data_IF_098776847818
#
_entry.id   IF_098776847818
#
_cell.length_a   1.000
_cell.length_b   1.000
_cell.length_c   1.000
_cell.angle_alpha   90.00
_cell.angle_beta   90.00
_cell.angle_gamma   90.00
#
_symmetry.space_group_name_H-M   'P 1'
#
loop_
_entity.id
_entity.type
_entity.pdbx_description
1 polymer ?
#
# COMPACT_ATOMS: atom_id res chain seq x y z
N UNK A 1 -14.34 -31.47 -93.20
CA UNK A 1 -14.67 -30.61 -92.43
C UNK A 1 -15.69 -31.02 -92.16
N UNK A 2 -16.28 -31.34 -90.92
CA UNK A 2 -17.52 -31.54 -90.02
C UNK A 2 -18.49 -31.31 -89.25
N UNK A 3 -18.75 -29.71 -89.62
CA UNK A 3 -19.34 -28.52 -88.85
C UNK A 3 -20.07 -29.07 -87.90
N UNK A 4 -20.07 -29.13 -86.39
CA UNK A 4 -21.24 -29.64 -85.79
C UNK A 4 -22.25 -28.90 -85.65
N UNK A 5 -23.55 -29.20 -85.32
CA UNK A 5 -24.38 -29.02 -85.65
C UNK A 5 -24.55 -27.26 -84.40
N UNK A 6 -24.83 -25.98 -84.70
CA UNK A 6 -24.47 -25.23 -83.86
C UNK A 6 -26.09 -25.08 -83.49
N UNK A 7 -26.77 -25.89 -82.35
CA UNK A 7 -27.82 -25.89 -81.58
C UNK A 7 -27.92 -24.59 -80.74
N UNK A 8 -28.83 -24.04 -80.72
CA UNK A 8 -29.04 -22.50 -79.73
C UNK A 8 -29.41 -23.36 -77.84
N UNK A 9 -28.75 -23.10 -77.21
CA UNK A 9 -28.33 -23.75 -76.17
C UNK A 9 -29.79 -23.32 -75.30
N UNK A 10 -30.28 -22.72 -75.46
CA UNK A 10 -31.45 -21.93 -74.93
C UNK A 10 -32.79 -22.41 -75.86
N UNK A 11 -33.56 -23.44 -75.31
CA UNK A 11 -34.99 -24.03 -75.85
C UNK A 11 -36.46 -23.71 -75.64
N UNK A 12 -35.94 -23.40 -74.21
CA UNK A 12 -37.70 -23.51 -73.27
C UNK A 12 -37.68 -21.34 -73.07
N UNK A 13 -38.35 -20.44 -72.99
CA UNK A 13 -38.71 -19.17 -71.87
C UNK A 13 -37.98 -19.40 -70.72
N UNK A 14 -38.06 -20.31 -70.11
CA UNK A 14 -37.61 -20.90 -68.43
C UNK A 14 -36.28 -20.93 -68.65
N UNK A 15 -35.62 -21.49 -69.68
CA UNK A 15 -34.09 -21.35 -69.75
C UNK A 15 -33.73 -20.67 -70.08
N UNK A 16 -34.38 -19.28 -70.62
CA UNK A 16 -33.23 -17.90 -70.72
C UNK A 16 -33.77 -17.60 -69.70
N UNK A 17 -34.66 -17.23 -68.77
CA UNK A 17 -34.67 -16.71 -67.36
C UNK A 17 -33.94 -17.19 -66.34
N UNK A 18 -33.33 -18.46 -66.32
CA UNK A 18 -32.70 -18.85 -65.80
C UNK A 18 -31.24 -18.70 -65.81
N UNK A 19 -30.90 -18.51 -67.52
CA UNK A 19 -29.62 -17.69 -68.05
C UNK A 19 -29.13 -16.67 -67.55
N UNK A 20 -30.25 -15.90 -67.99
CA UNK A 20 -30.50 -14.22 -67.25
C UNK A 20 -29.98 -13.89 -65.97
N UNK A 21 -31.08 -14.83 -65.04
CA UNK A 21 -30.61 -14.76 -63.42
C UNK A 21 -29.01 -15.54 -63.21
N UNK A 22 -28.69 -16.53 -63.71
CA UNK A 22 -27.74 -17.18 -63.30
C UNK A 22 -26.29 -16.56 -63.62
N UNK A 23 -26.61 -15.45 -64.58
CA UNK A 23 -25.36 -14.06 -65.35
C UNK A 23 -25.16 -13.38 -64.48
N UNK A 24 -26.54 -12.53 -63.94
CA UNK A 24 -26.38 -12.07 -62.29
C UNK A 24 -25.67 -12.23 -61.10
N UNK A 25 -26.77 -13.15 -60.62
CA UNK A 25 -26.33 -14.14 -59.51
C UNK A 25 -24.77 -14.93 -58.77
N UNK A 26 -24.56 -15.50 -60.28
CA UNK A 26 -22.93 -16.28 -60.23
C UNK A 26 -22.20 -15.26 -59.71
N UNK A 27 -21.85 -13.88 -61.08
CA UNK A 27 -20.64 -12.85 -60.09
C UNK A 27 -21.03 -12.10 -59.03
N UNK A 28 -22.62 -11.88 -58.98
CA UNK A 28 -22.44 -11.37 -57.39
C UNK A 28 -21.62 -12.02 -56.12
N UNK A 29 -22.29 -13.23 -56.01
CA UNK A 29 -21.68 -14.15 -55.36
C UNK A 29 -20.97 -14.79 -55.37
N UNK A 30 -20.57 -14.67 -56.55
CA UNK A 30 -18.36 -14.36 -56.73
C UNK A 30 -17.75 -13.32 -55.79
N UNK A 31 -18.14 -12.04 -56.32
CA UNK A 31 -18.18 -10.94 -55.91
C UNK A 31 -17.81 -11.02 -54.20
N UNK A 32 -19.44 -11.12 -53.40
CA UNK A 32 -19.34 -11.52 -52.15
C UNK A 32 -18.50 -12.43 -51.72
N UNK A 33 -17.89 -13.79 -52.04
CA UNK A 33 -17.06 -14.55 -51.65
C UNK A 33 -15.42 -14.13 -51.71
N UNK A 34 -15.24 -13.13 -52.85
CA UNK A 34 -14.02 -12.65 -53.31
C UNK A 34 -13.93 -11.80 -51.70
N UNK A 35 -14.88 -10.75 -51.49
CA UNK A 35 -15.02 -9.25 -50.63
C UNK A 35 -14.84 -10.51 -48.87
N UNK A 36 -15.55 -11.53 -49.28
CA UNK A 36 -14.98 -12.17 -47.24
C UNK A 36 -13.97 -12.57 -47.54
N UNK A 37 -13.42 -13.56 -48.66
CA UNK A 37 -11.66 -13.96 -48.74
C UNK A 37 -10.91 -12.72 -48.18
N UNK A 38 -11.37 -11.52 -49.26
CA UNK A 38 -10.54 -10.54 -48.86
C UNK A 38 -10.17 -9.61 -47.65
N UNK A 39 -11.60 -9.96 -46.63
CA UNK A 39 -11.89 -9.21 -45.54
C UNK A 39 -11.18 -10.30 -44.29
N UNK A 40 -11.14 -12.05 -44.70
CA UNK A 40 -10.78 -12.55 -43.77
C UNK A 40 -9.23 -12.62 -44.22
N UNK A 41 -8.93 -12.19 -44.80
CA UNK A 41 -7.19 -12.81 -45.24
C UNK A 41 -6.12 -11.86 -44.19
N UNK A 42 -6.16 -12.12 -43.21
CA UNK A 42 -5.03 -11.78 -42.18
C UNK A 42 -3.90 -10.48 -42.75
N UNK A 43 -4.32 -9.06 -42.69
CA UNK A 43 -3.19 -8.32 -42.80
C UNK A 43 -2.24 -7.70 -41.92
N UNK A 44 -0.88 -8.65 -42.66
CA UNK A 44 -0.08 -8.76 -41.33
C UNK A 44 1.04 -7.84 -41.86
N UNK A 45 0.53 -6.65 -41.47
CA UNK A 45 1.54 -5.31 -41.31
C UNK A 45 1.56 -4.65 -40.06
N UNK A 46 2.73 -4.26 -39.61
CA UNK A 46 3.03 -3.32 -38.02
C UNK A 46 1.93 -2.35 -38.42
N UNK A 47 0.91 -2.16 -37.24
CA UNK A 47 -0.16 -1.07 -37.21
C UNK A 47 -1.67 -1.29 -38.28
N UNK A 48 -1.66 -2.90 -38.75
CA UNK A 48 -2.58 -3.38 -39.23
C UNK A 48 -4.19 -3.36 -38.09
N UNK A 49 -3.86 -3.90 -36.76
CA UNK A 49 -4.80 -3.38 -35.66
C UNK A 49 -4.62 -2.32 -34.71
N UNK A 50 -3.90 -1.64 -34.67
CA UNK A 50 -3.59 -0.19 -34.11
C UNK A 50 -4.99 0.46 -33.51
N UNK A 51 -6.33 0.60 -34.21
CA UNK A 51 -7.93 0.47 -34.46
C UNK A 51 -8.21 -0.26 -33.62
N UNK A 52 -8.33 -1.63 -33.49
CA UNK A 52 -8.69 -2.37 -33.17
C UNK A 52 -8.99 -2.61 -31.25
N UNK A 53 -10.89 -2.88 -30.94
CA UNK A 53 -11.43 -3.09 -29.93
C UNK A 53 -9.93 -3.38 -28.78
N UNK A 54 -9.95 -4.66 -28.84
CA UNK A 54 -8.16 -5.22 -28.17
C UNK A 54 -7.34 -3.70 -27.52
N UNK A 55 -6.40 -3.90 -28.83
CA UNK A 55 -5.16 -3.07 -28.23
C UNK A 55 -5.82 -1.23 -28.20
N UNK A 56 -6.95 -0.69 -28.30
CA UNK A 56 -7.29 0.22 -28.07
C UNK A 56 -7.51 -0.18 -26.35
N UNK A 57 -8.26 -0.56 -25.90
CA UNK A 57 -8.51 -1.34 -24.62
C UNK A 57 -7.08 -1.56 -23.84
N UNK A 58 -6.14 -1.89 -24.36
CA UNK A 58 -4.98 -2.30 -23.68
C UNK A 58 -4.60 -0.84 -23.58
N UNK A 59 -4.36 0.19 -24.26
CA UNK A 59 -3.81 1.58 -23.93
C UNK A 59 -4.43 2.35 -22.68
N UNK A 60 -5.85 2.38 -23.41
CA UNK A 60 -6.72 2.87 -21.82
C UNK A 60 -7.25 2.14 -20.73
N UNK A 61 -6.02 1.01 -20.26
CA UNK A 61 -5.94 0.30 -19.42
C UNK A 61 -5.69 1.06 -17.94
N UNK A 62 -6.87 1.89 -16.83
CA UNK A 62 -5.77 2.71 -16.42
C UNK A 62 -4.50 1.79 -15.65
N UNK A 63 -3.77 2.59 -15.43
CA UNK A 63 -2.28 2.41 -15.05
C UNK A 63 -1.89 2.68 -13.37
N UNK A 64 -2.60 3.56 -12.62
CA UNK A 64 -3.46 3.08 -11.44
C UNK A 64 -4.82 3.00 -10.50
N UNK A 65 -4.83 1.72 -10.33
CA UNK A 65 -5.66 1.47 -9.16
C UNK A 65 -5.42 2.02 -8.20
N UNK A 66 -6.35 2.70 -7.74
CA UNK A 66 -6.10 3.31 -6.34
C UNK A 66 -7.14 2.58 -5.55
N UNK A 67 -6.22 1.53 -4.44
CA UNK A 67 -6.94 1.00 -3.13
C UNK A 67 -7.16 2.23 -2.09
N UNK A 68 -8.58 2.39 -2.09
CA UNK A 68 -9.00 3.77 -1.16
C UNK A 68 -9.43 2.24 -0.13
N UNK A 69 -8.24 2.04 1.30
CA UNK A 69 -8.35 1.64 2.48
C UNK A 69 -9.53 2.13 3.34
N UNK A 70 -10.38 1.59 3.83
CA UNK A 70 -11.02 2.05 5.04
C UNK A 70 -10.68 1.89 6.47
N UNK A 71 -9.99 3.27 6.76
CA UNK A 71 -9.35 3.55 8.00
C UNK A 71 -9.99 2.35 8.98
N UNK A 72 -10.97 2.19 9.12
CA UNK A 72 -12.09 1.67 9.89
C UNK A 72 -12.19 0.32 9.54
N UNK A 73 -11.98 -0.64 8.38
CA UNK A 73 -11.38 -1.58 8.19
C UNK A 73 -10.81 -2.62 8.59
N UNK A 74 -10.82 -4.10 9.51
CA UNK A 74 -10.30 -4.72 10.24
C UNK A 74 -8.95 -5.04 9.15
N UNK A 75 -7.57 -4.58 10.32
CA UNK A 75 -6.25 -4.66 9.04
C UNK A 75 -6.63 -6.42 9.63
N UNK A 76 -6.44 -7.25 7.62
CA UNK A 76 -6.10 -8.70 7.57
C UNK A 76 -4.43 -8.84 7.64
N UNK A 77 -4.13 -8.95 8.36
CA UNK A 77 -2.27 -8.88 7.98
C UNK A 77 -2.39 -10.16 7.48
N UNK A 78 -1.14 -10.04 6.43
CA UNK A 78 -0.93 -10.98 5.23
C UNK A 78 0.73 -11.99 6.68
N UNK A 79 0.33 -13.19 6.21
CA UNK A 79 1.42 -14.23 7.02
C UNK A 79 2.60 -13.93 6.43
N UNK A 80 3.91 -14.30 7.34
CA UNK A 80 5.36 -14.05 6.91
C UNK A 80 6.04 -14.50 5.61
N UNK A 81 5.36 -15.64 5.24
CA UNK A 81 5.37 -16.19 3.64
C UNK A 81 5.05 -15.31 2.22
N UNK A 82 3.60 -14.73 2.73
CA UNK A 82 3.21 -13.76 1.62
C UNK A 82 4.21 -12.60 1.79
N UNK A 83 4.27 -11.86 2.47
CA UNK A 83 5.49 -10.65 3.10
C UNK A 83 6.20 -10.94 2.26
N UNK A 84 6.98 -12.23 2.67
CA UNK A 84 8.77 -12.57 1.83
C UNK A 84 8.67 -12.54 0.55
N UNK A 85 7.59 -13.43 -0.35
CA UNK A 85 7.30 -13.36 -1.05
C UNK A 85 7.24 -11.98 -2.23
N UNK A 86 6.23 -11.14 -1.61
CA UNK A 86 6.17 -9.90 -1.94
C UNK A 86 6.96 -8.77 -1.98
N UNK A 87 7.80 -8.58 -1.16
CA UNK A 87 8.60 -7.62 -0.53
C UNK A 87 10.71 -8.22 -0.54
N UNK A 88 10.83 -8.99 0.24
CA UNK A 88 11.81 -9.17 0.87
C UNK A 88 12.73 -10.43 -0.43
N UNK A 89 12.38 -11.28 -1.08
CA UNK A 89 12.23 -12.50 -2.25
C UNK A 89 13.07 -11.66 -3.53
N UNK A 90 12.63 -10.46 -3.37
CA UNK A 90 13.65 -9.50 -5.06
C UNK A 90 15.08 -9.75 -4.58
N UNK A 91 15.58 -9.72 -3.63
CA UNK A 91 16.71 -10.06 -2.94
C UNK A 91 17.21 -11.06 -2.48
N UNK A 92 16.82 -11.54 -1.50
CA UNK A 92 17.24 -12.77 -0.40
C UNK A 92 16.67 -13.89 -1.20
N UNK A 93 15.75 -14.18 -2.06
CA UNK A 93 15.90 -15.32 -2.80
C UNK A 93 17.46 -16.09 -3.66
N UNK A 94 17.99 -14.26 -4.28
CA UNK A 94 18.94 -14.88 -4.74
C UNK A 94 20.42 -14.49 -4.25
N UNK A 95 20.46 -13.80 -2.98
CA UNK A 95 20.94 -13.11 -2.31
C UNK A 95 21.76 -11.44 -3.34
N UNK A 96 20.83 -11.17 -4.17
CA UNK A 96 21.55 -9.84 -4.69
C UNK A 96 21.97 -8.79 -3.76
N UNK A 97 23.00 -7.92 -4.27
CA UNK A 97 23.65 -7.31 -3.43
C UNK A 97 24.15 -7.56 -2.14
N UNK A 98 24.80 -8.49 -2.31
CA UNK A 98 25.40 -9.58 -1.00
C UNK A 98 24.27 -9.90 0.17
N UNK A 99 22.93 -9.60 0.11
CA UNK A 99 22.22 -10.41 0.89
C UNK A 99 22.03 -11.80 1.13
N UNK A 100 21.48 -11.69 2.30
CA UNK A 100 21.81 -13.51 2.88
C UNK A 100 20.39 -14.22 2.82
N UNK A 101 20.92 -15.34 1.56
CA UNK A 101 20.06 -16.24 0.69
C UNK A 101 19.44 -17.14 1.50
N UNK A 102 17.95 -16.74 1.29
CA UNK A 102 16.65 -17.66 2.05
C UNK A 102 17.27 -18.97 1.74
N UNK A 103 16.67 -19.84 2.86
CA UNK A 103 17.25 -20.85 3.04
C UNK A 103 18.74 -21.25 2.96
N UNK A 104 19.38 -20.36 3.17
CA UNK A 104 21.22 -20.83 3.15
C UNK A 104 21.60 -20.43 4.95
N UNK A 105 21.36 -21.56 5.19
CA UNK A 105 21.74 -21.42 6.34
C UNK A 105 23.14 -21.04 6.94
N UNK A 106 24.20 -21.67 6.41
CA UNK A 106 25.93 -20.21 6.68
C UNK A 106 25.81 -19.30 6.61
N UNK A 107 24.89 -18.56 5.70
CA UNK A 107 25.16 -16.80 5.67
C UNK A 107 23.84 -16.52 6.91
N UNK A 108 22.74 -17.24 7.37
CA UNK A 108 22.04 -16.88 8.41
C UNK A 108 22.20 -17.13 9.74
N UNK A 109 23.38 -18.24 9.82
CA UNK A 109 23.75 -18.84 11.40
C UNK A 109 24.31 -17.53 11.85
N UNK A 110 24.73 -16.76 11.37
CA UNK A 110 25.87 -15.47 12.64
C UNK A 110 24.68 -15.03 12.68
N UNK A 111 23.31 -14.42 12.34
CA UNK A 111 22.44 -13.37 12.41
C UNK A 111 21.17 -13.80 13.12
N UNK A 112 21.20 -15.54 13.16
CA UNK A 112 20.34 -15.83 13.92
C UNK A 112 21.06 -15.91 15.24
N UNK A 113 22.12 -16.28 15.43
CA UNK A 113 23.09 -15.66 16.70
C UNK A 113 22.44 -14.85 17.24
N UNK A 114 22.34 -13.56 16.86
CA UNK A 114 22.17 -11.98 17.08
C UNK A 114 20.88 -12.45 17.95
N UNK A 115 19.77 -13.12 17.72
CA UNK A 115 18.37 -13.02 18.34
C UNK A 115 17.25 -12.43 17.26
N UNK A 116 16.05 -12.75 17.92
CA UNK A 116 15.09 -12.28 16.66
C UNK A 116 14.97 -11.11 16.79
N UNK A 117 15.28 -10.13 17.92
CA UNK A 117 15.11 -8.66 17.55
C UNK A 117 16.00 -8.03 17.40
N UNK A 118 17.05 -8.38 17.02
CA UNK A 118 18.31 -7.67 16.61
C UNK A 118 17.62 -7.68 14.80
N UNK A 119 17.32 -9.24 14.31
CA UNK A 119 17.06 -9.51 12.85
C UNK A 119 16.05 -8.26 12.95
N UNK A 120 14.89 -8.33 13.31
CA UNK A 120 13.51 -7.48 13.41
C UNK A 120 14.10 -5.76 13.11
N UNK A 121 15.11 -5.36 14.14
CA UNK A 121 15.27 -4.51 14.21
C UNK A 121 16.27 -3.95 12.58
N UNK A 122 16.93 -4.80 12.51
CA UNK A 122 18.12 -4.62 11.02
C UNK A 122 17.07 -4.89 10.00
N UNK A 123 15.77 -5.59 10.30
CA UNK A 123 14.79 -5.27 8.75
C UNK A 123 14.07 -3.90 8.55
N UNK A 124 13.36 -3.16 10.02
CA UNK A 124 12.63 -2.09 10.30
C UNK A 124 13.82 -0.98 9.31
N UNK A 125 15.18 -0.44 10.50
CA UNK A 125 15.88 0.12 9.86
C UNK A 125 16.90 0.17 8.90
N UNK A 126 16.97 -1.35 8.31
CA UNK A 126 18.04 -1.06 7.26
C UNK A 126 19.26 -1.16 7.79
N UNK A 127 20.20 -2.05 6.84
CA UNK A 127 21.68 -2.11 6.91
C UNK A 127 22.44 -2.15 5.63
N UNK A 128 23.38 -1.29 5.33
CA UNK A 128 23.79 -1.43 3.91
C UNK A 128 22.99 -1.08 2.36
N UNK A 129 23.12 -2.18 1.11
CA UNK A 129 22.24 -2.31 0.69
C UNK A 129 20.82 -2.93 0.80
N UNK A 130 20.50 -3.26 2.26
CA UNK A 130 18.91 -3.37 2.26
C UNK A 130 18.45 -2.32 3.35
N UNK A 131 17.20 -1.73 1.72
CA UNK A 131 16.41 -0.61 2.72
C UNK A 131 15.66 -0.52 3.42
N UNK A 132 15.13 0.21 4.20
CA UNK A 132 14.20 0.20 5.90
C UNK A 132 12.83 -0.40 5.21
N UNK A 133 12.99 -1.50 6.06
CA UNK A 133 11.58 -2.15 5.92
C UNK A 133 11.68 -2.95 4.46
N UNK A 134 12.33 -3.25 3.59
CA UNK A 134 12.47 -4.07 2.69
C UNK A 134 11.87 -2.74 1.41
N UNK A 135 11.87 -1.42 1.75
CA UNK A 135 11.64 -0.58 0.61
C UNK A 135 10.24 -0.26 1.13
N UNK A 136 9.23 -1.25 1.58
CA UNK A 136 7.93 -0.86 1.93
C UNK A 136 7.84 0.64 2.97
N UNK A 137 6.31 0.90 3.30
CA UNK A 137 6.31 2.07 4.19
C UNK A 137 5.22 1.09 5.21
N UNK A 138 4.81 1.91 6.34
CA UNK A 138 3.75 1.22 7.65
C UNK A 138 2.35 1.23 7.11
N UNK A 139 2.35 1.96 5.97
CA UNK A 139 0.68 1.62 5.34
C UNK A 139 0.77 0.39 4.61
N UNK A 140 1.61 0.24 3.85
CA UNK A 140 1.80 -1.11 3.29
C UNK A 140 2.03 -2.51 3.76
N UNK A 141 2.98 -2.31 5.14
CA UNK A 141 3.20 -3.66 5.82
C UNK A 141 3.28 -3.41 7.06
N UNK A 142 2.53 -3.50 8.31
CA UNK A 142 3.19 -3.30 9.81
C UNK A 142 4.20 -3.85 9.82
N UNK A 143 5.12 -3.51 11.18
CA UNK A 143 6.08 -3.75 11.62
C UNK A 143 5.27 -5.70 12.07
N UNK A 144 4.38 -5.44 12.67
CA UNK A 144 4.23 -7.15 12.76
C UNK A 144 4.35 -8.07 11.39
N UNK A 145 3.60 -7.89 9.99
CA UNK A 145 3.98 -8.67 9.10
C UNK A 145 5.18 -8.50 8.95
N UNK A 146 6.31 -7.72 9.18
CA UNK A 146 7.39 -7.63 8.61
C UNK A 146 8.27 -8.48 9.93
N UNK A 147 7.61 -8.48 11.17
CA UNK A 147 8.43 -9.47 11.81
C UNK A 147 7.84 -11.14 11.80
N UNK A 148 6.97 -11.17 10.82
CA UNK A 148 6.81 -12.53 10.04
C UNK A 148 7.40 -12.75 9.34
N UNK A 149 7.66 -12.06 8.51
CA UNK A 149 8.37 -12.40 7.71
C UNK A 149 9.93 -12.53 7.48
N UNK A 150 10.63 -11.85 9.69
CA UNK A 150 11.82 -12.38 9.62
C UNK A 150 11.84 -13.64 10.00
N UNK A 151 10.58 -14.25 10.76
CA UNK A 151 10.26 -15.15 11.56
C UNK A 151 10.51 -16.37 10.48
N UNK A 152 10.00 -16.15 9.28
CA UNK A 152 9.60 -17.26 8.43
C UNK A 152 10.85 -16.94 7.54
N UNK A 153 11.47 -16.38 7.33
CA UNK A 153 12.89 -16.05 6.41
C UNK A 153 13.99 -16.83 7.72
N UNK A 154 13.91 -16.56 8.78
CA UNK A 154 15.16 -16.92 9.71
C UNK A 154 14.61 -18.57 10.27
N UNK A 155 13.40 -19.01 10.01
CA UNK A 155 13.17 -20.24 10.37
C UNK A 155 13.14 -21.37 9.73
N UNK A 156 13.42 -21.00 7.83
CA UNK A 156 13.61 -21.45 6.60
C UNK A 156 14.87 -22.14 6.56
N UNK A 157 15.67 -20.66 7.44
CA UNK A 157 17.22 -20.70 7.11
C UNK A 157 17.84 -21.49 8.49
N UNK A 158 17.19 -22.10 9.61
CA UNK A 158 17.80 -23.24 10.25
C UNK A 158 17.63 -22.12 11.87
N UNK A 159 16.91 -21.14 11.99
CA UNK A 159 16.38 -20.75 13.05
C UNK A 159 15.49 -21.29 13.46
N UNK A 160 14.75 -20.95 14.97
CA UNK A 160 13.56 -21.60 15.72
C UNK A 160 12.95 -20.39 16.32
N UNK A 161 12.21 -19.13 15.57
CA UNK A 161 11.64 -18.30 16.55
C UNK A 161 10.22 -18.70 16.30
N UNK A 162 9.68 -18.00 17.56
CA UNK A 162 8.71 -18.04 17.61
C UNK A 162 7.90 -17.30 16.55
N UNK A 163 6.41 -17.71 16.12
CA UNK A 163 5.70 -16.54 15.14
C UNK A 163 5.16 -16.10 16.10
N UNK A 164 5.86 -14.45 15.71
CA UNK A 164 4.83 -12.69 16.45
C UNK A 164 3.61 -13.28 16.67
N UNK A 165 3.25 -12.78 17.74
CA UNK A 165 1.56 -13.50 17.94
C UNK A 165 0.49 -11.94 17.33
N UNK A 166 -0.69 -11.91 16.93
CA UNK A 166 -0.92 -11.36 15.96
C UNK A 166 -1.81 -10.35 17.15
N UNK A 167 -1.57 -8.95 17.23
CA UNK A 167 -2.06 -8.06 18.31
C UNK A 167 -3.66 -8.21 17.85
N UNK A 168 -4.59 -8.14 19.03
CA UNK A 168 -5.70 -8.59 19.24
C UNK A 168 -6.23 -6.87 18.56
N UNK A 169 -7.70 -7.73 17.54
CA UNK A 169 -8.62 -6.40 17.26
C UNK A 169 -8.87 -5.52 18.08
N UNK A 170 -8.41 -4.09 17.65
CA UNK A 170 -8.74 -2.90 18.88
C UNK A 170 -7.64 -2.56 19.62
N UNK A 171 -6.64 -3.84 19.66
CA UNK A 171 -5.78 -3.35 20.51
C UNK A 171 -4.76 -2.05 20.33
N UNK A 172 -4.15 -1.02 20.57
CA UNK A 172 -3.25 -0.51 20.00
C UNK A 172 -2.03 -0.95 20.53
N UNK A 173 -1.14 -0.62 19.62
CA UNK A 173 0.21 -1.10 19.38
C UNK A 173 0.97 -1.76 20.60
N UNK A 174 0.98 -2.72 21.46
CA UNK A 174 1.78 -2.93 22.83
C UNK A 174 3.10 -3.17 22.87
N UNK A 175 3.94 -1.71 22.97
CA UNK A 175 5.10 -2.59 23.34
C UNK A 175 5.70 -3.38 24.12
N UNK A 176 6.41 -4.22 24.07
CA UNK A 176 6.87 -5.53 25.04
C UNK A 176 7.56 -5.05 25.76
N UNK A 177 6.85 -5.18 27.25
CA UNK A 177 7.85 -4.91 28.25
C UNK A 177 7.14 -5.46 30.12
N UNK A 178 7.84 -6.40 30.51
CA UNK A 178 7.29 -7.53 30.93
C UNK A 178 6.36 -7.15 32.47
N UNK A 179 5.71 -8.00 33.00
CA UNK A 179 5.41 -8.65 34.72
C UNK A 179 4.87 -7.64 35.42
N UNK A 180 3.55 -7.40 35.51
CA UNK A 180 3.11 -8.34 36.92
C UNK A 180 1.92 -8.04 37.30
N UNK A 181 1.44 -8.97 38.71
CA UNK A 181 -0.32 -9.34 39.09
C UNK A 181 -1.02 -7.94 38.87
N UNK A 182 -1.88 -7.82 38.74
CA UNK A 182 -3.41 -7.13 39.49
C UNK A 182 -3.27 -7.48 40.83
N UNK A 183 -4.60 -6.19 41.83
CA UNK A 183 -6.13 -6.78 41.24
C UNK A 183 -6.73 -5.33 40.93
N UNK A 184 -8.27 -5.58 40.21
CA UNK A 184 -9.46 -5.13 40.52
C UNK A 184 -9.75 -3.72 41.60
N UNK A 185 -10.35 -2.76 40.53
CA UNK A 185 -11.54 -1.96 41.40
C UNK A 185 -12.53 -1.58 39.64
N UNK A 186 -13.34 -1.87 39.63
CA UNK A 186 -14.53 -1.14 38.70
C UNK A 186 -15.00 0.44 39.50
N UNK A 187 -15.43 0.68 38.06
CA UNK A 187 -16.67 1.45 37.81
C UNK A 187 -17.38 2.21 36.65
N UNK A 188 -18.28 2.15 36.30
CA UNK A 188 -19.21 2.30 35.62
C UNK A 188 -19.32 4.13 34.52
N UNK A 189 -18.79 3.79 33.79
CA UNK A 189 -18.65 5.24 32.89
C UNK A 189 -19.23 4.92 31.51
N UNK A 190 -19.48 3.84 30.93
CA UNK A 190 -19.43 3.29 29.22
C UNK A 190 -20.74 3.90 28.97
N UNK A 191 -21.82 3.88 29.79
CA UNK A 191 -22.83 3.67 29.04
C UNK A 191 -23.46 5.51 28.89
N UNK A 192 -22.73 6.22 29.66
CA UNK A 192 -23.28 7.87 29.12
C UNK A 192 -22.77 8.56 27.63
N UNK A 193 -21.94 7.78 27.43
CA UNK A 193 -21.33 8.26 26.17
C UNK A 193 -22.00 7.55 24.91
N UNK A 194 -22.36 6.81 24.75
CA UNK A 194 -22.64 6.22 23.90
C UNK A 194 -24.54 6.44 23.12
N UNK A 195 -25.26 7.50 24.03
CA UNK A 195 -26.48 8.30 23.46
C UNK A 195 -26.10 9.83 23.73
N UNK A 196 -24.78 10.19 23.42
CA UNK A 196 -24.86 11.55 22.64
C UNK A 196 -24.57 11.57 21.27
N UNK A 197 -24.32 10.19 20.75
CA UNK A 197 -23.34 10.45 19.43
C UNK A 197 -24.76 9.98 18.71
N UNK A 198 -26.26 9.84 18.97
CA UNK A 198 -26.88 9.59 17.91
C UNK A 198 -27.99 11.39 17.82
N UNK A 199 -27.29 11.99 18.71
CA UNK A 199 -28.47 13.41 18.48
C UNK A 199 -27.59 14.31 17.18
N UNK A 200 -25.70 13.82 17.24
CA UNK A 200 -25.33 14.88 16.18
C UNK A 200 -25.44 14.80 14.90
N UNK A 201 -26.28 13.82 14.02
CA UNK A 201 -26.43 13.17 12.78
C UNK A 201 -27.88 14.01 12.43
N UNK A 202 -28.42 15.23 12.48
CA UNK A 202 -29.40 15.74 12.79
C UNK A 202 -29.12 17.08 11.62
N UNK A 203 -27.85 17.58 11.78
CA UNK A 203 -27.99 18.41 11.02
C UNK A 203 -26.57 18.50 10.21
N UNK A 204 -26.78 18.29 8.85
CA UNK A 204 -25.67 18.42 7.89
C UNK A 204 -26.20 19.04 6.96
N UNK A 205 -25.82 20.94 6.79
CA UNK A 205 -26.64 22.04 5.76
C UNK A 205 -25.04 21.70 4.66
N UNK A 206 -25.08 21.08 3.39
CA UNK A 206 -24.30 21.15 2.06
C UNK A 206 -23.58 22.54 1.69
N UNK A 207 -22.92 22.73 1.65
CA UNK A 207 -22.24 23.60 0.11
C UNK A 207 -20.84 23.80 0.12
N UNK A 208 -20.40 24.03 -1.08
CA UNK A 208 -18.99 23.42 -1.73
C UNK A 208 -18.30 25.09 -1.94
N UNK A 209 -17.51 25.43 -1.47
CA UNK A 209 -16.17 26.15 -2.62
C UNK A 209 -14.59 26.50 -1.89
N UNK A 210 -13.59 26.72 -2.45
CA UNK A 210 -12.48 26.21 -1.78
C UNK A 210 -11.78 27.47 -1.28
N UNK A 211 -10.45 27.37 -0.66
CA UNK A 211 -8.90 27.77 -0.27
C UNK A 211 -8.56 27.54 1.06
N UNK A 212 -7.33 27.27 0.73
CA UNK A 212 -6.20 27.93 1.71
C UNK A 212 -5.65 27.27 2.57
N UNK A 213 -4.67 27.14 2.62
CA UNK A 213 -3.34 26.14 3.18
C UNK A 213 -3.51 26.85 5.13
N UNK A 214 -2.77 26.12 5.70
CA UNK A 214 -2.64 25.87 7.14
C UNK A 214 -3.16 26.15 7.94
N UNK A 215 -4.52 24.98 7.92
CA UNK A 215 -5.61 24.59 9.12
C UNK A 215 -5.69 23.23 9.21
N UNK A 216 -4.59 23.20 10.20
CA UNK A 216 -4.51 21.52 10.63
C UNK A 216 -6.19 21.15 10.69
N UNK A 217 -6.55 19.63 10.42
CA UNK A 217 -7.77 19.56 10.99
C UNK A 217 -7.86 19.21 11.75
N UNK A 218 -9.20 19.04 12.91
CA UNK A 218 -9.29 18.89 13.90
C UNK A 218 -9.11 17.65 14.51
N UNK A 219 -9.18 16.52 13.44
CA UNK A 219 -8.57 15.01 13.68
C UNK A 219 -7.25 15.36 13.64
N UNK A 220 -5.91 16.04 12.67
CA UNK A 220 -4.42 16.03 12.80
C UNK A 220 -4.10 16.24 14.35
N UNK A 221 -4.89 17.37 14.61
CA UNK A 221 -4.59 18.27 16.14
C UNK A 221 -4.69 17.11 17.26
N UNK A 222 -5.87 16.31 17.46
CA UNK A 222 -6.42 15.29 18.22
C UNK A 222 -5.58 14.26 17.78
N UNK A 223 -5.06 13.44 16.58
CA UNK A 223 -4.08 12.39 16.54
C UNK A 223 -2.15 12.66 16.97
N UNK A 224 -2.14 14.12 17.33
CA UNK A 224 -0.74 14.53 17.65
C UNK A 224 -1.31 15.03 19.16
N UNK A 225 -2.29 14.85 19.87
CA UNK A 225 -2.26 15.10 21.29
C UNK A 225 -2.18 13.49 21.73
N UNK A 226 -2.90 12.68 21.32
CA UNK A 226 -3.05 11.37 21.67
C UNK A 226 -1.78 10.58 21.76
N UNK A 227 -0.59 10.71 20.62
CA UNK A 227 0.31 10.33 19.84
C UNK A 227 1.76 11.02 21.63
N UNK A 228 1.43 12.33 21.17
CA UNK A 228 1.97 12.92 22.69
C UNK A 228 2.08 11.96 24.25
N UNK A 229 0.55 11.94 24.56
CA UNK A 229 0.06 11.16 25.73
C UNK A 229 0.45 9.80 25.74
N UNK A 230 0.78 9.31 24.62
CA UNK A 230 1.27 7.58 24.39
C UNK A 230 2.24 7.15 24.71
N UNK A 231 3.13 8.43 24.08
CA UNK A 231 4.96 7.92 23.59
C UNK A 231 5.82 8.96 24.32
N UNK A 232 5.21 10.73 23.64
CA UNK A 232 6.03 11.67 24.18
C UNK A 232 5.99 11.81 25.35
N UNK A 233 5.16 11.91 26.48
CA UNK A 233 4.83 12.23 27.75
C UNK A 233 6.18 11.76 29.02
N UNK A 234 6.66 10.30 28.23
CA UNK A 234 7.28 9.91 29.26
C UNK A 234 8.71 10.16 29.61
N UNK A 235 9.26 11.05 28.27
CA UNK A 235 9.95 11.99 28.56
C UNK A 235 9.84 13.69 28.79
N UNK A 236 9.02 14.16 28.03
CA UNK A 236 8.42 15.58 28.11
C UNK A 236 7.49 16.10 29.27
N UNK A 237 6.98 15.14 29.86
CA UNK A 237 6.22 15.79 30.19
C UNK A 237 6.91 15.82 32.09
N UNK A 238 8.56 15.46 32.03
CA UNK A 238 8.61 15.97 33.24
C UNK A 238 10.33 16.79 32.95
N UNK A 239 10.68 16.44 31.88
CA UNK A 239 11.99 16.66 31.57
C UNK A 239 13.20 15.47 31.62
N UNK A 240 12.83 14.88 31.24
CA UNK A 240 13.43 13.30 31.69
C UNK A 240 14.76 13.57 30.73
N UNK A 241 15.45 13.12 30.94
CA UNK A 241 17.04 12.94 30.28
C UNK A 241 17.26 14.77 29.70
N UNK A 242 17.07 15.25 30.48
CA UNK A 242 17.06 16.91 29.71
C UNK A 242 16.04 17.26 28.50
N UNK A 243 14.67 16.33 28.11
CA UNK A 243 13.68 16.91 27.00
C UNK A 243 13.59 18.38 27.81
N UNK A 244 13.08 18.67 26.50
CA UNK A 244 12.35 20.21 27.07
C UNK A 244 11.27 19.70 27.36
N UNK A 245 10.24 20.50 28.64
CA UNK A 245 9.24 20.01 29.33
C UNK A 245 8.03 20.71 28.88
N UNK A 246 6.81 19.84 28.47
CA UNK A 246 6.07 20.01 27.84
C UNK A 246 5.37 21.64 28.23
N UNK A 247 4.96 22.12 27.84
CA UNK A 247 4.25 23.93 28.29
C UNK A 247 5.19 24.90 29.15
N UNK A 248 6.24 23.92 28.96
CA UNK A 248 7.75 25.23 30.01
C UNK A 248 8.22 26.08 28.61
N UNK A 249 7.59 27.21 28.70
CA UNK A 249 8.31 28.67 27.61
C UNK A 249 9.35 28.39 27.92
N UNK A 250 10.21 28.18 28.79
CA UNK A 250 11.76 28.66 28.87
C UNK A 250 12.73 27.49 28.29
N UNK A 251 12.29 26.63 28.64
CA UNK A 251 12.75 24.93 28.31
C UNK A 251 12.83 25.38 26.59
N UNK A 252 11.38 25.52 25.48
CA UNK A 252 11.12 25.85 24.20
C UNK A 252 11.72 26.77 23.74
N UNK A 253 12.16 28.13 24.37
CA UNK A 253 12.65 28.97 23.74
C UNK A 253 13.55 29.20 22.83
N UNK A 254 15.00 28.50 23.39
CA UNK A 254 15.97 28.44 22.32
C UNK A 254 15.75 27.50 21.49
N UNK A 255 14.75 26.58 21.58
CA UNK A 255 14.48 25.28 20.40
C UNK A 255 13.89 26.01 19.14
N UNK A 256 12.69 26.76 19.91
CA UNK A 256 11.87 27.66 18.76
C UNK A 256 12.63 28.69 18.18
N UNK A 257 13.78 28.99 18.30
CA UNK A 257 14.88 30.04 17.48
C UNK A 257 14.88 29.26 16.38
N UNK A 258 15.22 27.83 15.95
CA UNK A 258 15.62 27.35 15.26
C UNK A 258 14.13 26.89 13.96
N UNK A 259 14.05 26.75 12.72
CA UNK A 259 13.11 26.59 11.73
C UNK A 259 12.26 25.28 12.38
N UNK A 260 10.93 25.39 12.31
CA UNK A 260 10.17 23.99 12.35
C UNK A 260 10.33 23.33 11.59
N UNK A 261 10.93 23.16 10.55
CA UNK A 261 11.34 21.88 9.36
C UNK A 261 12.73 21.43 10.06
N UNK A 262 13.34 22.29 11.10
CA UNK A 262 14.38 21.39 11.89
C UNK A 262 13.69 21.01 13.02
N UNK A 263 13.22 21.50 14.04
CA UNK A 263 12.55 20.83 14.87
C UNK A 263 11.50 19.53 15.19
N UNK A 264 11.10 19.56 13.35
CA UNK A 264 10.60 18.14 12.55
C UNK A 264 11.63 16.90 12.62
N UNK A 265 12.68 17.05 12.07
CA UNK A 265 13.97 16.23 11.41
C UNK A 265 14.69 16.00 13.16
N UNK A 266 14.40 16.61 14.29
CA UNK A 266 14.96 16.14 15.42
C UNK A 266 14.15 15.30 16.18
N UNK A 267 12.57 15.36 16.02
CA UNK A 267 11.84 14.56 16.30
C UNK A 267 11.48 13.17 15.77
N UNK A 268 11.87 12.99 13.93
CA UNK A 268 11.66 12.15 12.94
C UNK A 268 13.04 11.25 13.40
N UNK A 269 13.85 12.06 12.61
CA UNK A 269 15.36 11.26 13.44
C UNK A 269 16.33 11.08 14.69
N UNK A 270 15.71 11.29 15.52
CA UNK A 270 16.30 11.65 17.17
C UNK A 270 17.39 12.77 17.65
N UNK A 271 17.52 13.35 18.25
CA UNK A 271 18.63 13.85 18.87
C UNK A 271 19.07 13.69 20.22
N UNK A 272 20.38 13.54 20.30
CA UNK A 272 21.23 13.31 21.33
C UNK A 272 20.57 11.75 22.31
N UNK A 273 19.78 11.91 23.68
CA UNK A 273 18.76 10.98 24.02
C UNK A 273 17.43 10.86 23.81
N UNK A 274 16.82 11.65 22.98
CA UNK A 274 15.36 11.66 22.20
C UNK A 274 15.78 10.33 20.99
N UNK A 275 15.03 9.22 20.99
CA UNK A 275 15.36 8.45 19.81
C UNK A 275 14.46 9.08 18.68
N UNK A 276 14.64 8.55 17.28
CA UNK A 276 13.84 8.42 16.17
C UNK A 276 12.13 8.35 16.59
N UNK A 277 11.91 9.05 16.15
CA UNK A 277 10.38 9.34 16.49
C UNK A 277 9.79 9.20 18.01
N UNK A 278 10.37 9.45 18.71
CA UNK A 278 9.85 9.38 20.32
C UNK A 278 10.03 7.95 20.62
N UNK A 279 10.59 6.83 19.71
CA UNK A 279 10.48 5.72 20.35
C UNK A 279 9.20 5.00 19.84
N UNK A 280 8.16 5.94 18.41
CA UNK A 280 6.99 5.22 18.29
C UNK A 280 7.05 4.71 16.98
N UNK A 281 6.37 3.93 16.58
CA UNK A 281 5.98 3.60 15.29
C UNK A 281 5.06 4.48 14.52
N UNK A 282 4.50 5.74 15.02
CA UNK A 282 4.33 6.75 14.33
C UNK A 282 4.25 7.10 12.24
N UNK A 283 3.51 7.48 12.05
CA UNK A 283 4.04 8.04 10.54
C UNK A 283 4.47 9.43 10.91
N UNK A 284 5.09 9.94 9.90
CA UNK A 284 5.96 11.35 10.02
C UNK A 284 4.66 12.01 9.94
N UNK A 285 3.77 12.36 9.50
CA UNK A 285 2.45 13.00 9.92
C UNK A 285 2.04 13.52 11.25
N UNK A 286 1.92 12.41 11.85
CA UNK A 286 1.66 12.05 13.32
C UNK A 286 2.66 12.42 14.37
N UNK A 287 3.92 12.30 13.90
CA UNK A 287 4.88 12.86 14.69
C UNK A 287 5.04 14.26 14.51
N UNK A 288 4.58 14.75 13.55
CA UNK A 288 4.58 16.53 13.38
C UNK A 288 3.88 16.91 13.91
N UNK A 289 2.51 16.69 13.63
CA UNK A 289 1.13 16.60 14.43
C UNK A 289 1.56 16.68 16.26
N UNK A 290 2.26 16.08 16.53
CA UNK A 290 2.28 15.35 18.07
C UNK A 290 3.70 17.13 18.01
N UNK A 291 4.29 16.91 17.61
CA UNK A 291 5.50 18.02 17.77
C UNK A 291 5.06 19.43 18.04
N UNK A 292 3.68 19.60 16.90
CA UNK A 292 2.88 21.01 16.48
C UNK A 292 1.97 20.95 17.68
N UNK A 293 1.11 19.80 18.51
CA UNK A 293 1.08 19.71 19.67
C UNK A 293 2.30 20.53 20.98
N UNK A 294 3.09 19.80 20.95
CA UNK A 294 3.95 20.35 22.13
C UNK A 294 4.56 21.73 22.20
N UNK A 295 4.44 22.00 21.13
CA UNK A 295 5.05 23.71 20.79
C UNK A 295 3.85 24.53 20.49
N UNK A 296 2.65 24.06 20.53
CA UNK A 296 1.25 25.12 20.63
C UNK A 296 1.23 25.62 22.45
N UNK A 297 1.64 24.12 22.68
CA UNK A 297 1.60 24.81 24.60
C UNK A 297 2.30 25.53 24.87
N UNK A 298 3.30 26.02 24.40
CA UNK A 298 4.46 26.73 24.83
C UNK A 298 4.11 28.25 23.91
N UNK A 299 3.49 28.56 22.77
CA UNK A 299 3.22 29.72 21.90
C UNK A 299 2.36 30.54 23.08
#
# INVERSE_FOLDING_TARGET
>A
MSEAPHGAPIKTPGQLIAAIIASFAVPIVIIVLLVIYVDNSTRTGAGTDSLSEAEVTARIKPFAQVDIRDANAPRVYKSGEEVYKAVCSACHASGAAGAPKFTNTADWAPRIAQGFDTLLHTALTGKGAMPPRGGTSPDDYSDFEIARAVAYMANNSGGSFPEPAQPAAGAPAAASGAAAAAPAGASDAGAAQAAAAMAAMASVPQAAAPAAAGAQSADASQAGKALYQQVCQACHAAGVLNAPKFGDKDAWAPRLKEPMDTVYNYALHGKGAMPPKGGSTASDADVKAAVDYMVSAVK
#
